data_IF_324513674532
#
_entry.id   IF_324513674532
#
_cell.length_a   1.000
_cell.length_b   1.000
_cell.length_c   1.000
_cell.angle_alpha   90.00
_cell.angle_beta   90.00
_cell.angle_gamma   90.00
#
_symmetry.space_group_name_H-M   'P 1'
#
loop_
_entity.id
_entity.type
_entity.pdbx_description
1 polymer ?
#
# COMPACT_ATOMS: atom_id res chain seq x y z
N UNK A 1 -2.04 -16.90 64.86
CA UNK A 1 -2.74 -17.57 65.36
C UNK A 1 -1.12 -18.07 66.28
N UNK A 2 -1.02 -17.48 67.64
CA UNK A 2 0.11 -18.33 68.31
C UNK A 2 -0.27 -20.23 68.42
N UNK A 3 0.56 -21.25 68.02
CA UNK A 3 0.37 -21.99 68.31
C UNK A 3 0.25 -22.45 70.22
N UNK A 4 -0.78 -23.11 70.51
CA UNK A 4 -0.68 -23.75 72.09
C UNK A 4 0.40 -24.88 72.43
N UNK A 5 0.72 -24.94 74.01
CA UNK A 5 2.33 -25.24 73.86
C UNK A 5 2.31 -27.12 73.73
N UNK A 6 0.90 -27.46 73.32
CA UNK A 6 0.58 -28.66 72.72
C UNK A 6 0.61 -28.91 71.76
N UNK A 7 0.48 -28.17 70.94
CA UNK A 7 1.08 -29.01 69.54
C UNK A 7 2.34 -28.20 68.71
N UNK A 8 3.51 -28.23 69.93
CA UNK A 8 4.58 -28.04 69.52
C UNK A 8 5.34 -29.13 69.10
N UNK A 9 5.89 -29.92 68.53
CA UNK A 9 6.44 -31.35 68.15
C UNK A 9 7.82 -30.90 67.80
N UNK A 10 8.60 -32.39 68.97
CA UNK A 10 9.79 -32.27 69.16
C UNK A 10 10.41 -32.04 67.74
N UNK A 11 11.38 -30.92 67.16
CA UNK A 11 12.56 -31.51 66.30
C UNK A 11 11.83 -30.27 65.03
N UNK A 12 10.55 -30.15 65.61
CA UNK A 12 9.70 -29.89 63.70
C UNK A 12 9.64 -27.83 64.00
N UNK A 13 10.00 -27.22 63.39
CA UNK A 13 10.08 -25.64 63.22
C UNK A 13 8.34 -25.48 62.86
N UNK A 14 7.79 -24.93 64.04
CA UNK A 14 6.71 -24.46 63.32
C UNK A 14 6.26 -22.58 63.11
N UNK A 15 5.73 -22.37 62.30
CA UNK A 15 5.78 -20.71 61.50
C UNK A 15 4.64 -20.56 61.59
N UNK A 16 4.63 -19.18 62.18
CA UNK A 16 3.32 -18.34 62.23
C UNK A 16 3.50 -16.70 62.68
N UNK A 17 2.94 -16.05 62.09
CA UNK A 17 2.83 -14.72 62.20
C UNK A 17 2.32 -14.10 63.77
N UNK A 18 2.69 -13.24 64.50
CA UNK A 18 2.35 -12.37 65.56
C UNK A 18 2.64 -11.42 65.45
N UNK A 19 2.16 -10.30 66.43
CA UNK A 19 2.32 -8.86 66.60
C UNK A 19 3.39 -8.65 68.00
N UNK A 20 4.46 -8.03 67.84
CA UNK A 20 5.60 -8.33 68.88
C UNK A 20 5.96 -6.54 68.97
N UNK A 21 5.68 -6.32 69.83
CA UNK A 21 5.90 -4.59 70.47
C UNK A 21 5.03 -3.53 69.46
N UNK A 22 3.83 -3.87 68.96
CA UNK A 22 2.84 -3.22 67.95
C UNK A 22 3.88 -3.46 66.07
N UNK A 23 4.70 -4.17 65.80
CA UNK A 23 5.04 -5.19 64.42
C UNK A 23 4.56 -6.29 63.97
N UNK A 24 4.39 -6.58 63.38
CA UNK A 24 4.35 -7.99 62.54
C UNK A 24 5.93 -8.36 62.73
N UNK A 25 5.99 -9.85 63.10
CA UNK A 25 6.98 -10.37 63.35
C UNK A 25 6.42 -12.25 62.70
N UNK A 26 7.39 -12.69 62.09
CA UNK A 26 7.86 -14.04 61.64
C UNK A 26 8.27 -14.45 62.44
N UNK A 27 7.56 -15.70 63.31
CA UNK A 27 8.14 -16.44 64.46
C UNK A 27 8.14 -18.09 63.74
N UNK A 28 9.22 -18.18 64.25
CA UNK A 28 9.82 -19.67 63.82
C UNK A 28 10.00 -20.26 65.58
N UNK A 29 9.46 -21.07 65.59
CA UNK A 29 9.21 -21.85 66.98
C UNK A 29 9.62 -23.63 66.75
N UNK A 30 11.03 -23.78 68.05
CA UNK A 30 11.49 -25.22 67.91
C UNK A 30 11.54 -25.88 69.37
N UNK A 31 10.92 -26.85 69.24
CA UNK A 31 11.47 -27.19 70.57
C UNK A 31 12.36 -28.51 70.81
N UNK A 32 12.93 -28.29 71.52
CA UNK A 32 14.49 -28.84 71.49
C UNK A 32 15.19 -29.33 72.76
N UNK A 33 15.43 -30.64 72.81
CA UNK A 33 16.21 -31.24 74.02
C UNK A 33 17.80 -30.66 74.49
N UNK A 34 17.78 -30.01 75.17
CA UNK A 34 18.74 -29.74 75.95
C UNK A 34 18.87 -30.12 77.19
N UNK A 35 20.61 -30.17 76.86
CA UNK A 35 21.32 -30.69 78.47
C UNK A 35 22.09 -29.30 78.90
N UNK A 36 21.34 -28.52 80.17
CA UNK A 36 22.15 -27.36 80.71
C UNK A 36 22.60 -27.95 82.42
N UNK A 37 23.62 -27.62 82.60
CA UNK A 37 24.74 -28.43 83.68
C UNK A 37 23.92 -29.78 84.53
N UNK A 38 23.73 -31.10 83.33
CA UNK A 38 23.75 -32.19 83.84
C UNK A 38 21.94 -32.53 83.82
N UNK A 39 20.92 -31.03 83.84
CA UNK A 39 19.94 -31.48 83.82
C UNK A 39 19.33 -31.46 82.08
N UNK A 40 18.22 -32.35 81.88
CA UNK A 40 17.85 -33.05 80.44
C UNK A 40 16.73 -32.10 80.23
N UNK A 41 16.16 -31.10 79.73
CA UNK A 41 14.90 -30.63 79.45
C UNK A 41 14.49 -29.92 78.04
N UNK A 42 13.32 -29.99 77.60
CA UNK A 42 12.93 -29.27 76.72
C UNK A 42 13.05 -27.40 76.62
N UNK A 43 13.41 -27.76 75.74
CA UNK A 43 14.11 -26.13 75.58
C UNK A 43 13.30 -25.10 74.38
N UNK A 44 12.50 -24.15 74.27
CA UNK A 44 11.78 -23.47 73.50
C UNK A 44 12.45 -22.30 72.74
N UNK A 45 13.42 -22.43 71.69
CA UNK A 45 14.28 -21.90 71.13
C UNK A 45 12.72 -20.98 70.01
N UNK A 46 12.56 -19.82 70.20
CA UNK A 46 11.83 -18.46 69.14
C UNK A 46 12.56 -17.62 68.44
N UNK A 47 12.56 -17.62 67.29
CA UNK A 47 13.21 -16.26 66.56
C UNK A 47 12.07 -15.85 65.81
N UNK A 48 12.14 -14.26 66.37
CA UNK A 48 11.12 -13.42 65.66
C UNK A 48 11.94 -12.53 64.06
N UNK A 49 11.52 -12.62 63.20
CA UNK A 49 11.88 -11.50 62.01
C UNK A 49 10.74 -10.75 61.67
N UNK A 50 11.30 -9.27 62.11
CA UNK A 50 10.72 -8.74 61.64
C UNK A 50 10.23 -8.27 60.36
N UNK A 51 8.62 -7.96 59.56
CA UNK A 51 8.27 -8.06 58.54
C UNK A 51 8.25 -6.49 58.16
N UNK A 52 8.40 -5.91 58.80
CA UNK A 52 8.71 -4.36 58.12
C UNK A 52 9.54 -3.61 57.75
N UNK A 53 10.88 -4.60 57.94
CA UNK A 53 12.27 -4.83 57.29
C UNK A 53 11.95 -5.22 55.95
N UNK A 54 11.27 -6.50 55.76
CA UNK A 54 11.54 -7.35 54.61
C UNK A 54 10.98 -6.59 53.91
N UNK A 55 9.10 -5.60 53.95
CA UNK A 55 8.43 -4.95 53.42
C UNK A 55 8.99 -3.91 52.99
N UNK A 56 9.73 -3.40 53.73
CA UNK A 56 10.62 -1.86 53.44
C UNK A 56 11.71 -2.31 52.28
N UNK A 57 12.33 -3.16 52.12
CA UNK A 57 13.04 -3.38 51.44
C UNK A 57 12.86 -3.97 50.06
N UNK A 58 11.61 -5.09 49.95
CA UNK A 58 10.61 -5.62 48.95
C UNK A 58 9.94 -4.35 47.97
N UNK A 59 9.63 -3.21 48.77
CA UNK A 59 8.82 -1.90 48.26
C UNK A 59 10.02 -0.78 47.74
N UNK A 60 11.24 -1.14 48.23
CA UNK A 60 12.44 -0.20 47.42
C UNK A 60 12.54 -1.17 46.48
N UNK A 61 13.10 -1.99 46.30
CA UNK A 61 13.31 -3.08 45.13
C UNK A 61 12.24 -3.06 43.97
N UNK A 62 10.65 -2.80 44.47
CA UNK A 62 9.68 -3.06 43.88
C UNK A 62 9.68 -1.89 42.86
N UNK A 63 10.46 -0.90 43.78
CA UNK A 63 10.10 1.07 43.02
C UNK A 63 11.31 1.56 42.10
N UNK A 64 12.47 0.69 42.45
CA UNK A 64 13.48 0.96 41.55
C UNK A 64 13.26 0.38 40.42
N UNK A 65 12.78 -1.11 40.52
CA UNK A 65 12.62 -2.05 39.16
C UNK A 65 11.28 -1.26 37.93
N UNK A 66 10.62 -0.58 38.81
CA UNK A 66 9.45 -0.35 38.34
C UNK A 66 9.82 0.95 38.03
N UNK A 67 11.07 1.88 38.03
CA UNK A 67 11.18 3.05 37.53
C UNK A 67 12.23 2.58 36.41
N UNK A 68 13.10 1.87 36.54
CA UNK A 68 13.72 0.80 35.16
C UNK A 68 12.96 0.72 34.16
N UNK A 69 12.06 -0.35 34.52
CA UNK A 69 10.53 -0.84 33.80
C UNK A 69 10.36 0.22 32.77
N UNK A 70 9.33 1.24 33.53
CA UNK A 70 9.69 2.82 33.10
C UNK A 70 10.02 3.85 31.98
N UNK A 71 11.33 3.53 32.53
CA UNK A 71 12.23 4.53 31.77
C UNK A 71 12.36 3.46 30.33
N UNK A 72 12.57 1.91 30.52
CA UNK A 72 12.56 1.10 29.33
C UNK A 72 11.11 1.56 28.25
N UNK A 73 10.33 1.46 28.91
CA UNK A 73 8.92 1.54 28.04
C UNK A 73 9.11 2.88 27.29
N UNK A 74 9.28 3.93 28.51
CA UNK A 74 9.01 5.11 28.28
C UNK A 74 9.71 5.76 26.84
N UNK A 75 11.23 4.83 26.53
CA UNK A 75 12.59 4.99 26.24
C UNK A 75 11.67 4.24 24.48
N UNK A 76 11.31 3.28 24.97
CA UNK A 76 11.01 2.33 23.35
C UNK A 76 9.42 3.26 22.94
N UNK A 77 8.75 3.59 23.76
CA UNK A 77 7.45 4.29 22.97
C UNK A 77 8.33 5.62 22.28
N UNK A 78 9.20 6.34 23.42
CA UNK A 78 9.60 7.65 22.04
C UNK A 78 10.05 7.32 20.89
N UNK A 79 11.19 5.99 20.79
CA UNK A 79 11.52 5.71 19.52
C UNK A 79 10.48 5.45 18.27
N UNK A 80 9.43 4.70 18.96
CA UNK A 80 8.34 4.21 18.04
C UNK A 80 7.71 5.40 17.26
N UNK A 81 7.17 6.36 18.27
CA UNK A 81 6.48 7.66 17.96
C UNK A 81 7.49 8.71 17.13
N UNK A 82 8.85 8.79 17.37
CA UNK A 82 10.02 9.55 16.37
C UNK A 82 9.90 8.54 14.79
N UNK A 83 10.12 7.16 15.03
CA UNK A 83 10.37 6.26 14.06
C UNK A 83 9.23 5.87 13.17
N UNK A 84 8.13 6.56 13.44
CA UNK A 84 6.58 6.47 12.38
C UNK A 84 6.77 7.81 12.03
N UNK A 85 6.87 8.96 12.62
CA UNK A 85 7.18 10.66 12.74
C UNK A 85 8.22 10.86 11.58
N UNK A 86 9.40 10.01 11.28
CA UNK A 86 10.38 10.07 10.46
C UNK A 86 9.94 9.57 9.34
N UNK A 87 9.81 8.26 9.28
CA UNK A 87 9.17 6.85 7.98
C UNK A 87 8.16 7.33 7.48
N UNK A 88 6.88 8.05 8.17
CA UNK A 88 5.72 8.55 7.62
C UNK A 88 6.07 9.67 6.62
N UNK A 89 7.17 10.54 7.16
CA UNK A 89 7.27 12.05 6.22
C UNK A 89 7.69 12.44 4.55
N UNK A 90 8.09 11.11 4.33
CA UNK A 90 8.36 10.64 2.85
C UNK A 90 6.98 10.50 2.25
N UNK A 91 5.83 9.94 2.57
CA UNK A 91 4.26 9.79 2.37
C UNK A 91 3.45 11.05 2.25
N UNK A 92 4.10 11.88 3.59
CA UNK A 92 3.42 13.35 3.19
C UNK A 92 3.83 14.15 1.86
N UNK A 93 5.02 14.04 1.54
CA UNK A 93 5.54 14.79 0.53
C UNK A 93 5.27 13.97 -0.60
N UNK A 94 5.03 12.63 -0.96
CA UNK A 94 4.47 12.18 -2.32
C UNK A 94 3.12 12.69 -2.11
N UNK A 95 2.29 12.80 -1.14
CA UNK A 95 1.24 13.45 -0.90
C UNK A 95 0.85 14.98 -1.83
N UNK A 96 1.94 15.55 -0.66
CA UNK A 96 2.01 16.81 -1.49
C UNK A 96 1.98 17.50 -3.29
N UNK A 97 3.30 16.17 -3.49
CA UNK A 97 3.49 16.47 -4.98
C UNK A 97 2.60 15.82 -5.87
N UNK A 98 1.59 14.89 -5.41
CA UNK A 98 0.23 14.81 -5.77
C UNK A 98 -0.67 15.35 -5.67
N UNK A 99 -0.90 16.26 -4.52
CA UNK A 99 -2.46 16.83 -4.52
C UNK A 99 -1.97 18.74 -4.94
N UNK A 100 -0.84 18.86 -5.11
CA UNK A 100 -0.55 20.33 -6.00
C UNK A 100 -0.95 20.22 -7.50
N UNK A 101 -1.23 18.94 -8.07
CA UNK A 101 -0.55 18.73 -9.47
C UNK A 101 -2.94 18.53 -9.84
N UNK A 102 -2.24 19.54 -10.28
CA UNK A 102 -3.52 19.73 -11.80
C UNK A 102 -3.96 18.21 -12.42
N UNK A 103 -5.07 18.56 -13.10
CA UNK A 103 -5.88 17.21 -13.61
C UNK A 103 -4.76 17.22 -15.40
N UNK A 104 -3.56 18.08 -15.48
CA UNK A 104 -3.10 18.46 -16.55
C UNK A 104 -1.38 18.32 -16.32
N UNK A 105 -0.83 18.15 -14.93
CA UNK A 105 0.35 18.04 -14.96
C UNK A 105 0.80 16.68 -14.19
N UNK A 106 0.77 15.68 -15.36
CA UNK A 106 1.24 14.32 -15.52
C UNK A 106 2.73 14.43 -15.87
N UNK A 107 3.74 14.92 -15.07
CA UNK A 107 5.41 15.13 -15.02
C UNK A 107 5.82 13.85 -13.69
N UNK A 108 6.55 13.26 -14.10
CA UNK A 108 7.13 12.19 -13.42
C UNK A 108 7.54 12.51 -12.07
N UNK A 109 7.35 11.89 -10.89
CA UNK A 109 7.73 12.23 -9.65
C UNK A 109 9.36 11.75 -9.28
N UNK A 110 10.01 12.75 -9.03
CA UNK A 110 11.80 12.59 -8.77
C UNK A 110 11.86 12.56 -7.38
N UNK A 111 11.41 12.31 -6.45
CA UNK A 111 11.90 12.97 -4.59
C UNK A 111 12.27 11.39 -4.63
N UNK A 112 13.10 11.78 -3.74
CA UNK A 112 13.96 9.99 -3.11
C UNK A 112 12.96 9.76 -1.90
N UNK A 113 11.97 8.51 -2.49
CA UNK A 113 11.12 8.12 -1.88
C UNK A 113 11.60 6.73 -1.19
N UNK A 114 11.38 6.12 0.37
CA UNK A 114 11.38 5.00 1.11
C UNK A 114 11.60 3.82 -0.03
N UNK A 115 12.09 2.50 0.17
CA UNK A 115 12.06 1.37 -0.84
C UNK A 115 10.28 0.72 -0.57
N UNK A 116 9.87 0.85 0.59
CA UNK A 116 8.48 0.88 0.87
C UNK A 116 7.46 1.24 -0.23
N UNK A 117 7.73 2.35 -0.89
CA UNK A 117 7.00 3.56 -1.38
C UNK A 117 7.63 3.38 -2.99
N UNK A 118 8.87 3.10 -3.09
CA UNK A 118 9.16 3.23 -4.70
C UNK A 118 8.20 2.56 -5.79
N UNK A 119 7.99 1.59 -5.16
CA UNK A 119 7.12 0.64 -6.33
C UNK A 119 5.69 1.38 -6.61
N UNK A 120 5.02 2.20 -5.72
CA UNK A 120 3.87 2.56 -6.18
C UNK A 120 3.98 4.04 -6.71
N UNK A 121 5.36 4.85 -6.20
CA UNK A 121 5.67 5.61 -7.07
C UNK A 121 6.14 5.05 -8.47
N UNK A 122 6.66 4.01 -8.58
CA UNK A 122 7.23 3.80 -10.10
C UNK A 122 6.01 3.76 -11.06
N UNK A 123 5.50 2.57 -10.00
CA UNK A 123 3.16 2.66 -11.38
C UNK A 123 2.45 3.83 -11.34
N UNK A 124 2.29 4.80 -10.46
CA UNK A 124 2.00 5.55 -10.62
C UNK A 124 3.05 6.85 -12.05
N UNK A 125 3.68 6.80 -11.72
CA UNK A 125 5.35 7.16 -12.92
C UNK A 125 4.47 6.83 -14.26
N UNK A 126 4.57 5.30 -14.29
CA UNK A 126 4.20 4.78 -15.60
C UNK A 126 2.90 4.98 -15.86
N UNK A 127 1.66 5.06 -15.25
CA UNK A 127 0.66 5.25 -15.54
C UNK A 127 0.34 6.96 -16.16
N UNK A 128 0.99 7.89 -15.36
CA UNK A 128 1.30 8.76 -16.03
C UNK A 128 1.66 9.42 -17.40
N UNK A 129 2.86 8.19 -17.82
CA UNK A 129 4.05 8.02 -18.92
C UNK A 129 2.33 7.57 -20.08
N UNK A 130 2.03 6.99 -19.51
CA UNK A 130 0.69 5.66 -20.59
C UNK A 130 -0.43 7.22 -21.08
N UNK A 131 -0.92 7.87 -19.97
CA UNK A 131 -1.64 9.14 -19.99
C UNK A 131 -1.27 10.08 -21.07
N UNK A 132 0.22 10.23 -20.50
CA UNK A 132 0.45 11.89 -21.69
C UNK A 132 0.45 11.03 -22.81
N UNK A 133 1.23 10.36 -22.99
CA UNK A 133 1.65 9.29 -24.76
C UNK A 133 0.01 9.12 -24.87
N UNK A 134 -1.03 8.87 -24.54
CA UNK A 134 -2.43 8.85 -25.19
C UNK A 134 -3.02 10.38 -25.58
N UNK A 135 -3.00 10.87 -24.77
CA UNK A 135 -3.48 12.51 -24.81
C UNK A 135 -2.53 13.37 -26.04
N UNK A 136 -1.44 13.04 -26.12
CA UNK A 136 -0.73 13.55 -26.99
C UNK A 136 -0.87 13.19 -28.18
N UNK A 137 -1.22 11.68 -28.89
CA UNK A 137 -1.83 10.61 -29.59
C UNK A 137 -3.20 11.73 -30.31
N UNK A 138 -3.91 11.82 -29.25
CA UNK A 138 -5.28 11.98 -29.77
C UNK A 138 -4.88 13.68 -29.98
N UNK A 139 -4.37 14.64 -29.53
CA UNK A 139 -4.52 15.69 -30.09
C UNK A 139 -3.51 15.78 -31.65
N UNK A 140 -2.53 14.69 -31.91
CA UNK A 140 -1.71 14.59 -33.09
C UNK A 140 -3.15 14.05 -33.83
N UNK A 141 -4.14 13.01 -33.62
CA UNK A 141 -4.99 12.74 -34.43
C UNK A 141 -5.79 13.69 -34.88
N UNK A 142 -6.03 14.98 -33.89
CA UNK A 142 -7.74 15.84 -33.57
C UNK A 142 -6.51 16.83 -35.02
N UNK A 143 -5.78 17.03 -34.91
CA UNK A 143 -4.99 18.06 -35.82
C UNK A 143 -4.62 17.62 -37.00
N UNK A 144 -4.47 16.43 -37.69
CA UNK A 144 -4.12 15.59 -38.46
C UNK A 144 -5.84 15.42 -39.07
N UNK A 145 -6.40 14.86 -38.58
CA UNK A 145 -7.89 15.29 -39.18
C UNK A 145 -8.63 16.59 -39.80
N UNK A 146 -8.16 17.54 -38.79
CA UNK A 146 -8.88 19.24 -38.86
C UNK A 146 -7.88 19.60 -40.65
N UNK A 147 -6.69 18.97 -40.35
CA UNK A 147 -6.06 18.98 -41.87
C UNK A 147 -6.56 18.25 -43.42
N UNK A 148 -6.88 17.68 -42.72
CA UNK A 148 -7.20 16.02 -43.80
C UNK A 148 -9.01 16.69 -44.11
N UNK A 149 -9.46 17.28 -43.61
CA UNK A 149 -10.95 17.76 -43.58
C UNK A 149 -11.13 18.87 -44.12
N UNK A 150 -9.95 20.24 -44.11
CA UNK A 150 -9.77 21.99 -44.63
C UNK A 150 -9.35 21.52 -46.24
N UNK A 151 -8.55 20.23 -46.54
CA UNK A 151 -8.34 20.21 -47.93
C UNK A 151 -9.64 20.11 -49.00
N UNK A 152 -10.33 19.25 -48.59
CA UNK A 152 -11.72 18.60 -49.51
C UNK A 152 -12.48 19.67 -49.28
N UNK A 153 -12.97 19.83 -48.10
CA UNK A 153 -13.50 20.92 -48.10
C UNK A 153 -13.72 22.50 -48.96
N UNK A 154 -12.10 22.71 -49.05
CA UNK A 154 -11.70 23.89 -49.83
C UNK A 154 -11.89 23.64 -51.17
N UNK A 155 -11.27 22.22 -51.73
CA UNK A 155 -11.82 21.95 -53.14
C UNK A 155 -13.45 22.09 -53.11
N UNK A 156 -14.13 21.79 -52.53
CA UNK A 156 -15.44 21.45 -52.84
C UNK A 156 -16.32 22.78 -52.85
N UNK A 157 -15.77 23.77 -52.08
CA UNK A 157 -16.30 25.00 -52.08
C UNK A 157 -15.48 25.84 -53.14
N UNK A 158 -14.47 25.68 -53.85
CA UNK A 158 -13.83 25.89 -54.99
C UNK A 158 -14.66 25.71 -56.02
N UNK A 159 -14.88 24.31 -56.74
CA UNK A 159 -15.87 24.24 -57.47
C UNK A 159 -17.20 23.95 -57.12
N UNK A 160 -17.64 24.60 -56.13
CA UNK A 160 -18.99 25.23 -56.20
C UNK A 160 -18.98 26.65 -56.41
N UNK A 161 -17.98 27.34 -56.02
CA UNK A 161 -18.08 29.06 -57.03
C UNK A 161 -18.06 29.01 -58.73
N UNK A 162 -16.52 28.15 -59.16
CA UNK A 162 -16.91 27.87 -60.07
C UNK A 162 -18.12 27.72 -61.16
N UNK A 163 -18.53 26.54 -60.17
CA UNK A 163 -20.07 26.09 -61.06
C UNK A 163 -20.88 27.17 -61.12
N UNK A 164 -20.89 28.09 -60.18
CA UNK A 164 -22.42 29.09 -60.10
C UNK A 164 -21.79 30.23 -61.31
N UNK A 165 -20.36 30.32 -61.25
CA UNK A 165 -19.87 31.37 -62.74
C UNK A 165 -19.66 30.56 -64.00
N UNK A 166 -19.93 29.68 -63.97
CA UNK A 166 -19.90 28.89 -65.29
C UNK A 166 -20.97 29.70 -66.65
N UNK A 167 -20.40 29.64 -67.74
CA UNK A 167 -20.78 30.00 -68.61
C UNK A 167 -21.71 29.79 -69.39
N UNK A 168 -21.69 28.19 -69.34
CA UNK A 168 -22.79 27.71 -70.05
C UNK A 168 -23.13 26.26 -69.27
N UNK A 169 -24.35 25.45 -69.57
CA UNK A 169 -25.01 24.49 -69.12
C UNK A 169 -24.00 23.15 -68.55
N UNK A 170 -23.04 22.81 -69.90
CA UNK A 170 -22.77 21.53 -69.97
C UNK A 170 -20.88 21.92 -69.19
N UNK A 171 -20.80 23.18 -68.91
CA UNK A 171 -19.50 23.51 -68.34
C UNK A 171 -19.74 23.17 -66.28
N UNK A 172 -21.06 23.74 -66.14
CA UNK A 172 -21.86 23.76 -64.77
C UNK A 172 -21.91 22.39 -64.98
N UNK A 173 -22.28 21.52 -65.22
CA UNK A 173 -22.75 19.78 -65.16
C UNK A 173 -21.38 19.19 -65.02
N UNK A 174 -19.81 19.54 -65.61
CA UNK A 174 -18.99 18.87 -65.38
C UNK A 174 -18.49 18.98 -64.05
N UNK A 175 -18.29 20.42 -63.42
CA UNK A 175 -18.13 21.23 -62.48
C UNK A 175 -18.75 20.30 -60.84
N UNK A 176 -20.08 20.40 -61.41
CA UNK A 176 -21.09 19.53 -60.46
C UNK A 176 -20.72 18.17 -60.33
N UNK A 177 -20.44 17.21 -61.58
CA UNK A 177 -19.68 15.91 -61.24
C UNK A 177 -18.69 16.10 -60.00
N UNK A 178 -17.76 17.15 -60.13
CA UNK A 178 -16.52 16.66 -59.53
C UNK A 178 -16.56 17.21 -58.44
N UNK A 179 -17.62 17.72 -57.90
CA UNK A 179 -18.24 18.76 -56.51
C UNK A 179 -18.83 17.35 -56.20
N UNK A 180 -19.82 16.52 -56.52
CA UNK A 180 -19.99 14.89 -56.07
C UNK A 180 -18.95 13.78 -55.70
N UNK A 181 -17.96 14.26 -56.51
CA UNK A 181 -16.49 13.06 -56.21
C UNK A 181 -16.02 13.63 -55.04
N UNK A 182 -15.33 14.98 -54.75
CA UNK A 182 -14.90 15.60 -53.99
C UNK A 182 -16.14 15.13 -52.84
N UNK A 183 -17.37 15.50 -52.71
CA UNK A 183 -18.09 15.17 -52.02
C UNK A 183 -18.04 13.51 -51.08
N UNK A 184 -18.19 12.97 -52.49
CA UNK A 184 -17.44 11.25 -52.16
C UNK A 184 -16.57 10.93 -51.43
N UNK A 185 -15.51 11.63 -51.23
CA UNK A 185 -14.20 11.39 -50.73
C UNK A 185 -14.04 12.15 -49.64
N UNK A 186 -14.83 13.02 -49.24
CA UNK A 186 -15.13 13.69 -47.86
C UNK A 186 -15.60 12.42 -47.19
N UNK A 187 -17.13 11.89 -47.38
CA UNK A 187 -17.39 10.56 -46.42
C UNK A 187 -16.68 10.09 -46.61
N UNK A 188 -15.68 9.65 -47.29
CA UNK A 188 -14.86 8.28 -47.35
C UNK A 188 -13.74 8.36 -45.96
N UNK A 189 -13.28 9.90 -46.49
CA UNK A 189 -12.36 10.16 -45.34
C UNK A 189 -12.81 10.26 -43.77
N UNK A 190 -13.83 10.58 -43.85
CA UNK A 190 -14.66 10.25 -42.31
C UNK A 190 -14.84 9.15 -42.06
N UNK A 191 -15.24 8.16 -42.83
CA UNK A 191 -15.74 6.65 -42.41
C UNK A 191 -14.25 6.20 -41.92
N UNK A 192 -13.12 6.54 -42.39
CA UNK A 192 -11.67 6.17 -42.34
C UNK A 192 -11.15 6.32 -40.72
N UNK A 193 -11.61 7.83 -40.36
CA UNK A 193 -11.52 8.56 -38.95
C UNK A 193 -12.53 7.91 -37.96
N UNK A 194 -13.04 7.49 -38.37
CA UNK A 194 -14.28 6.75 -37.13
C UNK A 194 -14.00 5.79 -36.89
N UNK A 195 -13.45 5.02 -38.20
CA UNK A 195 -12.80 3.46 -38.35
C UNK A 195 -11.80 3.67 -37.28
N UNK A 196 -10.45 4.33 -37.74
CA UNK A 196 -9.64 4.35 -36.70
C UNK A 196 -9.97 4.70 -35.33
N UNK A 197 -10.58 5.84 -34.73
CA UNK A 197 -11.15 5.76 -33.24
C UNK A 197 -11.64 4.62 -32.87
N UNK A 198 -12.39 4.30 -33.27
CA UNK A 198 -13.05 2.56 -32.64
C UNK A 198 -12.16 1.54 -32.68
N UNK A 199 -10.89 1.31 -33.20
CA UNK A 199 -10.12 0.77 -33.52
C UNK A 199 -9.43 1.09 -32.55
N UNK A 200 -8.39 2.35 -31.89
CA UNK A 200 -7.65 2.98 -30.86
C UNK A 200 -8.47 2.49 -29.36
N UNK A 201 -9.79 2.59 -29.18
CA UNK A 201 -10.43 3.10 -28.01
C UNK A 201 -11.05 1.13 -27.57
N UNK A 202 -10.28 0.58 -28.15
CA UNK A 202 -10.46 -1.15 -28.17
C UNK A 202 -9.67 -1.32 -26.72
N UNK A 203 -9.77 -2.01 -25.75
CA UNK A 203 -9.01 -1.98 -24.54
C UNK A 203 -8.13 -3.40 -25.03
N UNK A 204 -7.07 -3.24 -25.81
CA UNK A 204 -5.95 -4.88 -26.19
C UNK A 204 -5.57 -5.12 -24.60
N UNK A 205 -6.50 -5.97 -24.25
CA UNK A 205 -5.80 -7.23 -23.39
C UNK A 205 -4.78 -7.89 -23.44
N UNK A 206 -3.53 -7.09 -23.54
CA UNK A 206 -2.32 -8.46 -23.44
C UNK A 206 -2.82 -9.63 -22.51
N UNK A 207 -2.73 -10.66 -23.38
CA UNK A 207 -3.13 -12.34 -22.33
C UNK A 207 -1.89 -12.99 -22.87
N UNK A 208 -0.99 -13.68 -21.87
CA UNK A 208 0.03 -14.42 -22.40
C UNK A 208 -0.76 -15.14 -23.22
N UNK A 209 -0.92 -15.44 -24.55
CA UNK A 209 -1.12 -16.49 -25.50
C UNK A 209 0.13 -17.28 -26.10
N UNK A 210 -0.18 -18.69 -25.82
CA UNK A 210 0.81 -19.78 -26.21
C UNK A 210 0.95 -19.52 -27.38
N UNK A 211 2.28 -18.81 -28.17
CA UNK A 211 2.30 -18.48 -30.19
C UNK A 211 2.12 -19.68 -30.31
N UNK A 212 2.99 -20.62 -30.01
CA UNK A 212 2.66 -22.06 -31.03
C UNK A 212 1.29 -22.43 -31.53
N UNK A 213 0.55 -22.61 -30.06
CA UNK A 213 -1.03 -22.94 -30.57
C UNK A 213 -1.45 -21.77 -31.78
N UNK A 214 -1.61 -20.56 -31.21
CA UNK A 214 -1.61 -19.68 -32.54
C UNK A 214 -1.36 -19.40 -33.92
N UNK A 215 0.16 -19.86 -33.67
CA UNK A 215 0.54 -19.91 -35.53
C UNK A 215 0.20 -21.37 -35.56
N UNK A 216 0.03 -22.75 -35.59
CA UNK A 216 -0.57 -24.17 -35.67
C UNK A 216 -2.17 -23.68 -36.09
N UNK A 217 -2.99 -23.02 -35.46
CA UNK A 217 -4.17 -22.83 -35.81
C UNK A 217 -3.98 -21.85 -36.71
N UNK A 218 -3.19 -20.64 -37.50
CA UNK A 218 -3.31 -19.87 -38.39
C UNK A 218 -2.82 -20.89 -39.78
N UNK A 219 -1.73 -21.66 -38.91
CA UNK A 219 -1.13 -22.39 -40.88
C UNK A 219 -2.17 -23.67 -41.10
N UNK A 220 -3.27 -24.55 -39.90
CA UNK A 220 -4.06 -25.00 -40.42
C UNK A 220 -5.19 -24.85 -40.70
N UNK A 221 -5.43 -23.14 -40.96
CA UNK A 221 -6.61 -22.69 -40.99
C UNK A 221 -6.48 -22.46 -42.47
N UNK A 222 -5.05 -21.79 -42.84
CA UNK A 222 -4.44 -21.61 -44.00
C UNK A 222 -4.03 -22.72 -45.54
N UNK A 223 -3.84 -23.84 -44.53
CA UNK A 223 -3.57 -25.41 -45.97
C UNK A 223 -5.01 -26.16 -45.73
N UNK A 224 -6.35 -25.47 -45.02
CA UNK A 224 -7.20 -26.20 -45.28
C UNK A 224 -8.04 -24.88 -46.36
N UNK A 225 -7.89 -24.17 -46.70
CA UNK A 225 -8.45 -23.84 -47.73
C UNK A 225 -7.72 -23.59 -48.83
N UNK A 226 -6.60 -23.58 -49.09
CA UNK A 226 -5.94 -23.92 -50.08
C UNK A 226 -6.39 -25.43 -51.01
N UNK A 227 -6.24 -26.30 -49.85
CA UNK A 227 -6.71 -27.99 -50.71
C UNK A 227 -7.99 -27.71 -50.69
N UNK A 228 -8.95 -26.95 -50.60
CA UNK A 228 -10.19 -26.81 -50.80
C UNK A 228 -10.33 -26.08 -51.76
N UNK A 229 -9.19 -25.06 -52.49
CA UNK A 229 -9.45 -24.79 -53.94
C UNK A 229 -9.05 -25.08 -54.89
N UNK A 230 -8.65 -26.87 -54.90
CA UNK A 230 -8.34 -27.73 -55.98
C UNK A 230 -9.21 -28.50 -56.27
N UNK A 231 -10.54 -28.83 -56.08
CA UNK A 231 -11.44 -29.34 -56.62
C UNK A 231 -12.80 -28.48 -56.86
#
# INVERSE_FOLDING_TARGET
>A
MRPLERDLTLNTPTLFTSNHRGQPVQVVQLMEKARIDGLEGLVQVSVWQDLQQRQALAAELAVQSGLTALLLISTVCLVVVFGIRIGLKPLSSVEQAISIRSSTDLRPIRRNVPVEVMHIVQRLNKLFSEVTEEQSSRDRFISNAAHQLRNPIAAIQSLAEVAQGAPDLYEAQQRNRELVKASRSLVRLTEQLLSYERIRNIPVHKQPHEFDKFIAGILSAQISKVLKSEV
#
